data_IF_065740481505
#
_entry.id   IF_065740481505
#
_cell.length_a   1.000
_cell.length_b   1.000
_cell.length_c   1.000
_cell.angle_alpha   90.00
_cell.angle_beta   90.00
_cell.angle_gamma   90.00
#
_symmetry.space_group_name_H-M   'P 1'
#
loop_
_entity.id
_entity.type
_entity.pdbx_description
1 polymer ?
#
# COMPACT_ATOMS: atom_id res chain seq x y z
N UNK A 1 16.33 15.85 28.69
CA UNK A 1 14.59 15.56 29.11
C UNK A 1 13.90 15.50 27.64
N UNK A 2 14.37 14.58 26.56
CA UNK A 2 13.47 14.85 25.51
C UNK A 2 11.64 14.70 25.67
N UNK A 3 10.69 16.01 24.88
CA UNK A 3 9.77 15.77 25.07
C UNK A 3 9.27 14.44 24.61
N UNK A 4 8.03 13.36 25.11
CA UNK A 4 7.43 12.55 24.81
C UNK A 4 6.78 13.24 23.07
N UNK A 5 6.70 12.30 22.37
CA UNK A 5 6.78 12.83 20.69
C UNK A 5 4.90 12.87 20.90
N UNK A 6 4.68 14.13 20.61
CA UNK A 6 3.05 14.49 20.48
C UNK A 6 1.95 13.01 20.02
N UNK A 7 0.99 12.61 20.98
CA UNK A 7 0.39 12.00 19.68
C UNK A 7 -0.18 12.29 18.69
N UNK A 8 -0.24 11.50 17.68
CA UNK A 8 -0.80 12.02 16.06
C UNK A 8 -2.17 11.30 16.30
N UNK A 9 -3.49 12.07 16.40
CA UNK A 9 -4.58 11.65 15.93
C UNK A 9 -4.73 11.52 14.99
N UNK A 10 -4.85 9.99 14.24
CA UNK A 10 -5.10 9.87 12.75
C UNK A 10 -7.01 9.15 12.93
N UNK A 11 -8.08 10.10 12.00
CA UNK A 11 -9.48 9.78 11.91
C UNK A 11 -9.26 9.12 10.56
N UNK A 12 -9.61 8.03 10.67
CA UNK A 12 -10.04 7.15 9.57
C UNK A 12 -11.16 6.96 9.09
N UNK A 13 -12.16 7.42 7.88
CA UNK A 13 -13.44 8.03 7.47
C UNK A 13 -13.29 6.85 6.29
N UNK A 14 -14.49 6.63 6.39
CA UNK A 14 -14.69 5.74 4.85
C UNK A 14 -16.12 6.70 4.54
N UNK A 15 -16.63 7.03 2.85
CA UNK A 15 -17.56 7.04 2.08
C UNK A 15 -18.83 7.07 3.06
N UNK A 16 -19.20 5.74 4.25
CA UNK A 16 -20.45 5.86 4.49
C UNK A 16 -20.13 6.73 5.78
N UNK A 17 -19.27 7.31 6.17
CA UNK A 17 -18.82 8.50 7.69
C UNK A 17 -17.55 7.74 8.51
N UNK A 18 -17.37 8.22 9.55
CA UNK A 18 -16.17 7.68 10.24
C UNK A 18 -16.32 6.26 10.88
N UNK A 19 -15.10 5.36 10.34
CA UNK A 19 -14.88 4.38 10.98
C UNK A 19 -14.76 4.13 12.11
N UNK A 20 -12.88 4.62 12.11
CA UNK A 20 -12.40 4.71 13.30
C UNK A 20 -11.43 5.84 13.34
N UNK A 21 -10.49 6.13 15.11
CA UNK A 21 -9.95 7.01 15.57
C UNK A 21 -8.73 6.44 16.12
N UNK A 22 -7.49 6.08 15.15
CA UNK A 22 -5.88 5.93 15.52
C UNK A 22 -5.45 6.87 16.37
N UNK A 23 -4.65 6.47 17.78
CA UNK A 23 -3.39 7.08 18.16
C UNK A 23 -1.94 6.75 17.35
N UNK A 24 -1.80 7.19 16.92
CA UNK A 24 -0.37 6.74 16.04
C UNK A 24 0.77 7.94 16.70
N UNK A 25 2.31 8.11 15.77
CA UNK A 25 2.98 8.51 16.48
C UNK A 25 3.53 8.97 14.87
N UNK A 26 4.13 10.18 15.03
CA UNK A 26 5.21 10.47 13.64
C UNK A 26 6.15 9.46 13.65
N UNK A 27 6.69 8.37 14.19
CA UNK A 27 7.40 7.27 13.36
C UNK A 27 6.80 6.24 12.99
N UNK A 28 5.31 5.99 13.08
CA UNK A 28 4.65 5.20 12.45
C UNK A 28 4.30 5.19 11.40
N UNK A 29 4.41 3.71 10.07
CA UNK A 29 4.26 3.85 8.91
C UNK A 29 2.71 3.39 8.75
N UNK A 30 2.36 3.80 7.21
CA UNK A 30 0.88 3.62 6.43
C UNK A 30 0.77 1.66 6.87
N UNK A 31 1.55 0.99 7.07
CA UNK A 31 1.43 -0.29 6.73
C UNK A 31 0.54 -0.24 8.76
N UNK A 32 1.62 0.82 9.72
CA UNK A 32 1.22 0.40 11.36
C UNK A 32 -0.05 1.19 11.50
N UNK A 33 -0.65 2.16 10.26
CA UNK A 33 -2.01 2.42 10.43
C UNK A 33 -3.04 1.58 9.83
N UNK A 34 -2.76 0.83 8.87
CA UNK A 34 -3.39 -0.18 8.34
C UNK A 34 -3.33 -1.34 9.26
N UNK A 35 -2.77 -1.84 10.37
CA UNK A 35 -2.80 -3.03 11.61
C UNK A 35 -3.52 -2.56 12.32
N UNK A 36 -3.78 -1.07 12.57
CA UNK A 36 -4.20 -0.24 13.81
C UNK A 36 -5.91 -0.21 13.28
N UNK A 37 -6.33 -0.13 12.31
CA UNK A 37 -7.46 -0.04 11.30
C UNK A 37 -8.02 -1.39 11.60
N UNK A 38 -7.11 -2.21 11.27
CA UNK A 38 -7.62 -3.70 11.07
C UNK A 38 -8.31 -4.19 12.55
N UNK A 39 -7.41 -3.85 13.35
CA UNK A 39 -7.45 -4.60 15.04
C UNK A 39 -9.05 -3.73 15.39
N UNK A 40 -8.72 -2.41 14.94
CA UNK A 40 -10.37 -1.60 15.09
C UNK A 40 -11.55 -2.02 14.71
N UNK A 41 -11.67 -2.37 13.28
CA UNK A 41 -12.49 -2.39 12.21
C UNK A 41 -13.17 -4.24 11.97
N UNK A 42 -12.35 -4.81 11.97
CA UNK A 42 -11.95 -6.12 11.39
C UNK A 42 -11.85 -5.95 10.22
N UNK A 43 -11.73 -4.93 9.71
CA UNK A 43 -11.53 -5.14 8.00
C UNK A 43 -9.96 -5.54 7.71
N UNK A 44 -9.29 -6.14 6.93
CA UNK A 44 -7.97 -7.43 6.85
C UNK A 44 -6.97 -5.89 5.88
N UNK A 45 -6.00 -5.88 6.27
CA UNK A 45 -4.94 -5.01 5.73
C UNK A 45 -5.39 -4.87 4.17
N UNK A 46 -5.07 -6.34 3.65
CA UNK A 46 -4.84 -6.33 2.43
C UNK A 46 -6.72 -5.80 1.62
N UNK A 47 -7.37 -5.39 2.10
CA UNK A 47 -8.57 -4.72 1.45
C UNK A 47 -9.23 -3.30 1.61
N UNK A 48 -7.50 -2.55 2.37
CA UNK A 48 -7.61 -0.80 3.05
C UNK A 48 -6.59 -0.80 2.16
N UNK A 49 -7.20 0.31 1.26
CA UNK A 49 -6.88 1.63 0.32
C UNK A 49 -7.05 2.79 1.58
N UNK A 50 -5.82 3.25 1.92
CA UNK A 50 -5.64 4.63 2.70
C UNK A 50 -5.60 5.39 1.82
N UNK A 51 -6.40 6.77 1.49
CA UNK A 51 -6.14 8.32 0.96
C UNK A 51 -5.54 9.23 1.46
N UNK A 52 -4.79 9.77 1.38
CA UNK A 52 -5.04 11.30 1.95
C UNK A 52 -5.45 12.31 0.81
N UNK A 53 -6.55 13.17 1.03
CA UNK A 53 -6.84 13.39 0.18
C UNK A 53 -7.79 12.74 -0.89
N UNK A 54 -6.92 12.66 -2.47
CA UNK A 54 -7.26 11.75 -3.87
C UNK A 54 -5.70 10.97 -3.59
N UNK A 55 -4.56 11.10 -2.90
CA UNK A 55 -3.89 10.31 -3.20
C UNK A 55 -3.30 9.09 -2.06
N UNK A 56 -3.65 7.69 -2.99
CA UNK A 56 -3.24 6.45 -2.15
C UNK A 56 -1.73 6.43 -1.61
N UNK A 57 -1.67 6.29 -0.57
CA UNK A 57 -0.74 6.29 0.60
C UNK A 57 0.04 5.02 0.39
N UNK A 58 1.12 4.51 0.76
CA UNK A 58 2.39 3.72 -0.11
C UNK A 58 2.22 2.85 1.65
N UNK A 59 2.60 1.54 1.96
CA UNK A 59 2.37 1.15 3.15
C UNK A 59 3.76 1.42 3.75
N UNK A 60 5.04 1.87 2.81
CA UNK A 60 6.22 2.20 3.48
C UNK A 60 6.35 3.50 3.49
N UNK A 61 5.37 4.63 3.34
CA UNK A 61 5.22 5.96 3.74
C UNK A 61 5.06 6.18 5.52
N UNK A 62 5.85 7.11 5.93
CA UNK A 62 6.12 7.50 7.10
C UNK A 62 5.10 8.69 7.39
N UNK A 63 4.44 8.43 8.56
CA UNK A 63 3.44 9.77 8.97
C UNK A 63 4.00 11.02 8.83
N UNK A 64 5.36 11.15 9.41
CA UNK A 64 5.94 12.29 9.43
C UNK A 64 6.60 13.13 7.98
N UNK A 65 6.15 12.36 7.01
CA UNK A 65 6.42 12.87 5.51
C UNK A 65 4.75 13.28 5.22
N UNK A 66 4.02 13.45 5.90
CA UNK A 66 2.65 14.18 5.35
C UNK A 66 2.43 15.34 5.88
N UNK A 67 1.51 15.99 4.99
CA UNK A 67 1.46 17.19 5.55
C UNK A 67 0.73 17.72 6.86
N UNK A 68 1.15 16.98 7.97
CA UNK A 68 0.63 17.25 8.93
C UNK A 68 0.27 19.09 9.77
N UNK A 69 -0.97 19.75 9.16
CA UNK A 69 -1.44 21.29 9.86
C UNK A 69 -1.62 20.94 11.07
N UNK A 70 -2.18 20.20 11.91
CA UNK A 70 -2.51 19.86 13.21
C UNK A 70 -2.06 18.44 13.28
N UNK A 71 -2.31 18.15 15.37
CA UNK A 71 -2.29 16.62 15.45
C UNK A 71 -3.07 16.15 15.63
N UNK A 72 -4.19 16.20 14.13
CA UNK A 72 -5.06 15.35 13.70
C UNK A 72 -4.91 15.09 12.09
N UNK A 73 -5.10 13.98 11.54
CA UNK A 73 -4.68 13.81 10.19
C UNK A 73 -6.31 12.68 9.75
N UNK A 74 -6.42 13.40 8.52
CA UNK A 74 -7.79 12.71 8.25
C UNK A 74 -7.50 11.51 6.59
N UNK A 75 -7.75 10.33 7.07
CA UNK A 75 -7.31 9.45 5.90
C UNK A 75 -8.68 8.99 5.38
N UNK A 76 -8.90 8.73 4.25
CA UNK A 76 -9.89 8.17 3.56
C UNK A 76 -9.92 6.44 3.34
N UNK A 77 -10.07 5.81 4.17
CA UNK A 77 -10.65 4.43 3.60
C UNK A 77 -11.44 3.71 2.42
N UNK A 78 -10.93 3.28 1.74
CA UNK A 78 -11.41 2.60 0.50
C UNK A 78 -11.62 1.13 1.07
N UNK A 79 -12.52 0.54 0.75
CA UNK A 79 -12.80 -0.91 0.80
C UNK A 79 -12.44 -1.52 -0.53
N UNK A 80 -11.36 -2.27 -0.62
CA UNK A 80 -11.13 -3.20 -1.92
C UNK A 80 -11.92 -4.52 -1.78
N UNK A 81 -12.88 -5.25 -2.92
CA UNK A 81 -13.01 -6.10 -2.66
C UNK A 81 -12.77 -7.56 -2.15
N UNK A 82 -13.28 -8.36 -1.84
CA UNK A 82 -12.29 -9.62 -1.34
C UNK A 82 -11.47 -11.01 -2.36
N UNK A 83 -12.36 -10.19 -3.43
CA UNK A 83 -12.27 -11.11 -5.04
C UNK A 83 -10.45 -9.83 -5.22
N UNK A 84 -10.27 -8.77 -5.12
CA UNK A 84 -9.08 -8.18 -5.03
C UNK A 84 -8.17 -8.23 -3.70
N UNK A 85 -8.41 -8.68 -2.62
CA UNK A 85 -7.62 -8.84 -1.79
C UNK A 85 -6.97 -10.37 -1.59
N UNK A 86 -8.40 -11.29 -2.09
CA UNK A 86 -7.61 -12.69 -2.55
C UNK A 86 -6.60 -12.61 -3.83
N UNK A 87 -6.48 -11.95 -4.94
CA UNK A 87 -5.59 -11.69 -6.11
C UNK A 87 -4.17 -10.91 -5.39
N UNK A 88 -4.23 -10.03 -4.77
CA UNK A 88 -3.42 -9.30 -3.87
C UNK A 88 -2.28 -10.68 -3.32
N UNK A 89 -2.92 -11.34 -2.15
CA UNK A 89 -2.16 -13.10 -1.50
C UNK A 89 -1.56 -13.62 -2.53
N UNK A 90 -2.41 -13.64 -3.26
CA UNK A 90 -1.79 -14.83 -4.53
C UNK A 90 -0.41 -14.40 -5.08
N UNK A 91 -0.42 -12.81 -5.41
CA UNK A 91 0.61 -12.43 -6.05
C UNK A 91 1.45 -11.97 -5.09
N UNK A 92 1.10 -11.79 -4.12
CA UNK A 92 2.34 -11.84 -3.11
C UNK A 92 3.29 -13.15 -2.78
N UNK A 93 2.80 -14.09 -2.97
CA UNK A 93 3.17 -15.47 -2.97
C UNK A 93 4.18 -15.91 -4.39
N UNK A 94 3.18 -15.85 -5.74
CA UNK A 94 3.37 -16.16 -7.21
C UNK A 94 2.84 -14.88 -7.89
N UNK A 95 4.34 -14.70 -8.33
CA UNK A 95 4.18 -12.97 -9.26
C UNK A 95 3.70 -13.42 -10.83
N UNK A 96 3.88 -14.40 -11.13
CA UNK A 96 3.33 -15.43 -12.46
C UNK A 96 1.36 -15.59 -12.18
N UNK A 97 0.98 -15.48 -10.99
CA UNK A 97 -0.54 -15.77 -11.01
C UNK A 97 -1.33 -14.20 -12.22
N UNK A 98 -0.40 -12.98 -12.13
CA UNK A 98 -0.72 -11.74 -12.55
C UNK A 98 -1.35 -12.36 -14.36
N UNK A 99 -0.56 -13.41 -14.36
CA UNK A 99 -0.39 -13.59 -16.03
C UNK A 99 -2.46 -14.15 -16.06
N UNK A 100 -2.22 -14.19 -15.17
CA UNK A 100 -3.98 -14.93 -15.20
C UNK A 100 -5.18 -14.03 -14.75
N UNK A 101 -4.81 -12.69 -14.63
CA UNK A 101 -5.19 -11.94 -13.38
C UNK A 101 -6.44 -11.40 -14.17
N UNK A 102 -7.65 -11.10 -13.37
CA UNK A 102 -8.46 -10.25 -14.65
C UNK A 102 -7.63 -8.35 -14.65
N UNK A 103 -8.30 -7.78 -16.03
CA UNK A 103 -8.05 -6.49 -16.17
C UNK A 103 -7.64 -5.46 -14.76
N UNK A 104 -9.03 -5.77 -13.78
CA UNK A 104 -9.24 -4.54 -13.03
C UNK A 104 -7.85 -5.04 -11.91
N UNK A 105 -7.33 -6.39 -11.91
CA UNK A 105 -5.92 -6.50 -11.18
C UNK A 105 -5.19 -5.60 -11.85
N UNK A 106 -4.93 -6.35 -13.19
CA UNK A 106 -3.69 -6.07 -13.77
C UNK A 106 -3.60 -4.79 -13.99
N UNK A 107 -4.59 -3.26 -13.82
CA UNK A 107 -4.44 -2.17 -13.70
C UNK A 107 -4.61 -1.73 -12.37
N UNK A 108 -4.19 -2.88 -11.28
CA UNK A 108 -4.46 -2.28 -10.23
C UNK A 108 -2.75 -1.88 -9.41
N UNK A 109 -2.43 -0.88 -9.01
CA UNK A 109 -0.77 -0.66 -8.77
C UNK A 109 -0.47 -1.56 -7.39
N UNK A 110 -0.78 -1.66 -6.70
CA UNK A 110 -0.45 -2.54 -5.61
C UNK A 110 -0.53 -4.40 -5.70
N UNK A 111 -1.32 -4.97 -6.75
CA UNK A 111 -1.28 -6.19 -7.62
C UNK A 111 -0.11 -5.81 -8.23
N UNK A 112 0.09 -5.24 -9.06
CA UNK A 112 1.29 -4.73 -10.07
C UNK A 112 2.56 -5.20 -9.08
N UNK A 113 2.88 -3.90 -8.02
CA UNK A 113 4.21 -4.50 -7.35
C UNK A 113 4.09 -5.16 -6.51
N UNK A 114 3.09 -5.89 -5.88
CA UNK A 114 3.09 -7.45 -4.81
C UNK A 114 3.89 -8.58 -6.03
N UNK A 115 3.52 -8.24 -7.38
CA UNK A 115 3.49 -9.13 -8.30
C UNK A 115 4.62 -9.62 -9.36
N UNK A 116 5.45 -8.23 -9.52
CA UNK A 116 6.91 -7.42 -9.86
C UNK A 116 7.70 -7.87 -8.39
N UNK A 117 7.18 -7.60 -6.96
CA UNK A 117 8.23 -7.91 -5.92
C UNK A 117 8.79 -9.50 -5.80
N UNK A 118 7.63 -10.38 -6.77
CA UNK A 118 7.82 -11.40 -6.32
C UNK A 118 8.57 -12.48 -7.92
N UNK A 119 8.04 -11.49 -9.21
CA UNK A 119 8.49 -12.08 -10.56
C UNK A 119 8.73 -10.54 -11.49
N UNK A 120 9.78 -10.14 -11.35
CA UNK A 120 10.26 -9.30 -12.25
C UNK A 120 9.88 -9.17 -13.61
N UNK A 121 9.16 -10.60 -14.05
CA UNK A 121 8.50 -10.17 -15.45
C UNK A 121 6.97 -10.10 -15.78
N UNK A 122 6.60 -9.75 -14.33
CA UNK A 122 5.12 -9.52 -13.91
C UNK A 122 4.75 -8.68 -14.67
N UNK A 123 5.79 -7.32 -14.66
CA UNK A 123 5.37 -5.67 -15.06
C UNK A 123 4.64 -6.24 -16.71
N UNK A 124 5.47 -6.84 -17.28
CA UNK A 124 4.75 -7.17 -18.72
C UNK A 124 3.47 -7.74 -18.79
N UNK A 125 2.57 -8.07 -17.66
CA UNK A 125 0.79 -8.14 -17.92
C UNK A 125 0.17 -7.19 -17.33
N UNK A 126 0.94 -6.29 -16.17
CA UNK A 126 0.21 -4.96 -16.15
C UNK A 126 -0.64 -4.15 -17.42
N UNK A 127 -1.43 -3.47 -17.03
CA UNK A 127 -2.06 -2.64 -17.86
C UNK A 127 -1.13 -1.41 -18.33
N UNK A 128 -1.41 -1.26 -19.79
CA UNK A 128 -0.65 -0.20 -20.45
C UNK A 128 -0.05 1.27 -19.33
N UNK A 129 -0.77 1.60 -18.77
CA UNK A 129 -1.24 2.92 -17.93
C UNK A 129 -0.01 2.68 -16.62
N UNK A 130 0.23 1.12 -16.02
CA UNK A 130 1.15 0.80 -14.85
C UNK A 130 2.47 0.41 -15.52
N UNK A 131 2.64 0.12 -16.96
CA UNK A 131 3.80 0.25 -17.75
C UNK A 131 4.63 0.89 -18.06
N UNK A 132 3.89 2.39 -18.59
CA UNK A 132 4.11 3.31 -18.72
C UNK A 132 4.55 4.26 -17.26
N UNK A 133 3.99 4.01 -16.09
CA UNK A 133 4.06 4.57 -14.90
C UNK A 133 5.70 4.42 -14.15
N UNK A 134 6.83 5.54 -14.52
CA UNK A 134 7.51 5.66 -13.95
C UNK A 134 8.53 4.78 -13.13
N UNK A 135 7.15 5.45 -12.02
CA UNK A 135 7.35 4.81 -10.16
C UNK A 135 7.24 3.16 -10.51
N UNK A 136 6.06 2.67 -10.94
CA UNK A 136 6.31 1.28 -11.09
C UNK A 136 7.56 0.89 -11.70
N UNK A 137 7.78 1.29 -12.47
CA UNK A 137 9.12 0.40 -13.99
C UNK A 137 10.47 0.50 -12.89
N UNK A 138 10.53 2.27 -12.11
CA UNK A 138 11.57 2.07 -11.15
C UNK A 138 11.60 1.04 -9.44
N UNK A 139 10.52 1.35 -9.28
CA UNK A 139 10.38 -0.01 -8.53
C UNK A 139 10.98 -1.40 -8.87
N UNK A 140 10.53 -1.90 -10.10
CA UNK A 140 10.63 -3.37 -10.85
C UNK A 140 12.26 -3.32 -10.73
N UNK A 141 13.00 -2.43 -11.65
CA UNK A 141 13.90 -2.28 -11.98
C UNK A 141 14.99 -2.39 -10.63
N UNK A 142 14.62 -1.42 -9.40
CA UNK A 142 15.59 -1.50 -8.87
C UNK A 142 15.61 -3.00 -7.45
N UNK A 143 14.19 -3.72 -7.94
CA UNK A 143 14.12 -4.93 -7.52
C UNK A 143 14.50 -6.06 -8.02
N UNK A 144 15.04 -5.95 -10.00
CA UNK A 144 15.43 -6.77 -10.41
C UNK A 144 16.78 -6.87 -10.01
N UNK A 145 17.26 -5.35 -9.95
CA UNK A 145 18.67 -4.98 -10.12
C UNK A 145 19.06 -5.71 -9.11
N UNK A 146 18.63 -5.45 -7.55
CA UNK A 146 19.30 -6.43 -6.21
C UNK A 146 18.67 -7.60 -6.49
N UNK A 147 18.39 -8.98 -7.68
CA UNK A 147 18.81 -9.59 -7.80
C UNK A 147 19.99 -9.97 -8.83
N UNK A 148 20.45 -9.02 -9.45
CA UNK A 148 21.99 -9.36 -9.72
C UNK A 148 22.88 -8.59 -9.04
N UNK A 149 22.49 -8.03 -7.93
CA UNK A 149 23.93 -7.83 -6.72
C UNK A 149 24.04 -9.15 -5.84
N UNK A 150 23.41 -10.24 -6.33
CA UNK A 150 23.54 -11.49 -5.70
C UNK A 150 24.34 -12.78 -6.38
N UNK A 151 24.37 -12.27 -7.89
CA UNK A 151 24.63 -13.08 -8.71
C UNK A 151 26.56 -13.01 -9.10
N UNK A 152 27.07 -12.13 -8.04
CA UNK A 152 28.26 -12.19 -8.21
C UNK A 152 28.92 -12.57 -6.83
N UNK A 153 28.73 -14.06 -6.75
CA UNK A 153 29.46 -14.99 -5.61
C UNK A 153 30.08 -16.42 -5.76
#
# INVERSE_FOLDING_TARGET
MALPPLPLTVRVVSMGGPLCVVEANATWTVLDIKSAVDRATGIPRREQRLLLEAHELKDASHLSSLPVEKPSLDLTLLRRSVEQAVWLERLSHDGQALFAAPGAIRADREAVLAAVCSHSDALRCAAPELQADRGVVLEAVRRSGRALAWADE
#
